data_IF_385790139674
#
_entry.id   IF_385790139674
#
_cell.length_a   1.000
_cell.length_b   1.000
_cell.length_c   1.000
_cell.angle_alpha   90.00
_cell.angle_beta   90.00
_cell.angle_gamma   90.00
#
_symmetry.space_group_name_H-M   'P 1'
#
loop_
_entity.id
_entity.type
_entity.pdbx_description
1 polymer ?
#
# COMPACT_ATOMS: atom_id res chain seq x y z
N UNK A 1 -8.75 -9.36 12.75
CA UNK A 1 -8.43 -8.88 11.07
C UNK A 1 -7.32 -9.21 10.38
N UNK A 2 -7.51 -9.97 9.14
CA UNK A 2 -6.39 -10.21 7.81
C UNK A 2 -5.39 -8.54 7.90
N UNK A 3 -4.23 -8.43 8.36
CA UNK A 3 -3.79 -7.63 8.14
C UNK A 3 -3.34 -7.70 6.25
N UNK A 4 -3.19 -7.09 5.01
CA UNK A 4 -3.34 -7.34 3.41
C UNK A 4 -2.04 -6.32 3.54
N UNK A 5 -0.64 -6.81 3.77
CA UNK A 5 0.40 -6.26 3.03
C UNK A 5 0.74 -5.35 2.13
N UNK A 6 0.19 -4.25 1.79
CA UNK A 6 0.25 -3.51 0.36
C UNK A 6 2.22 -3.29 0.42
N UNK A 7 3.00 -4.03 -0.05
CA UNK A 7 3.89 -3.73 -1.17
C UNK A 7 5.19 -3.79 -0.90
N UNK A 8 5.91 -4.70 -1.23
CA UNK A 8 7.03 -5.08 -1.71
C UNK A 8 7.42 -4.28 -3.22
N UNK A 9 7.78 -3.23 -3.48
CA UNK A 9 7.33 -2.66 -4.71
C UNK A 9 7.79 -1.27 -5.26
N UNK A 10 7.84 -0.95 -6.39
CA UNK A 10 8.96 0.14 -6.84
C UNK A 10 7.81 1.35 -6.72
N UNK A 11 8.16 2.47 -6.15
CA UNK A 11 7.07 3.42 -5.87
C UNK A 11 6.63 3.68 -7.05
N UNK A 12 7.34 3.88 -8.32
CA UNK A 12 6.82 4.45 -9.44
C UNK A 12 5.57 3.50 -10.26
N UNK A 13 5.27 2.18 -9.59
CA UNK A 13 4.38 1.61 -10.71
C UNK A 13 2.99 1.06 -9.28
N UNK A 14 2.99 1.53 -7.64
CA UNK A 14 2.73 1.26 -6.45
C UNK A 14 1.02 1.27 -6.67
N UNK A 15 0.51 2.27 -7.61
CA UNK A 15 -0.90 2.02 -8.26
C UNK A 15 -1.45 1.45 -8.94
N UNK A 16 -0.71 0.66 -10.06
CA UNK A 16 -0.87 -0.85 -10.75
C UNK A 16 -1.14 -2.04 -9.75
N UNK A 17 0.22 -2.12 -8.81
CA UNK A 17 0.11 -3.07 -7.96
C UNK A 17 -1.03 -3.20 -7.07
N UNK A 18 -1.54 -2.28 -6.55
CA UNK A 18 -2.21 -2.27 -5.34
C UNK A 18 -3.68 -2.09 -5.90
N UNK A 19 -3.80 -1.67 -7.18
CA UNK A 19 -5.32 -2.04 -7.96
C UNK A 19 -4.98 -3.55 -8.39
N UNK A 20 -3.85 -4.30 -8.49
CA UNK A 20 -3.90 -5.86 -8.70
C UNK A 20 -4.12 -6.73 -7.60
N UNK A 21 -3.78 -6.40 -6.47
CA UNK A 21 -4.13 -6.79 -4.87
C UNK A 21 -6.07 -6.57 -5.09
N UNK A 22 -6.08 -5.05 -5.35
CA UNK A 22 -7.58 -5.32 -4.69
C UNK A 22 -8.30 -6.11 -5.78
N UNK A 23 -8.18 -5.63 -6.80
CA UNK A 23 -8.99 -7.01 -8.21
C UNK A 23 -8.67 -8.53 -7.76
N UNK A 24 -7.64 -8.64 -6.64
CA UNK A 24 -7.57 -10.19 -6.50
C UNK A 24 -8.65 -10.54 -4.89
N UNK A 25 -9.00 -8.80 -4.30
CA UNK A 25 -9.66 -9.16 -3.32
C UNK A 25 -11.23 -9.38 -4.04
N UNK A 26 -11.41 -7.91 -4.65
CA UNK A 26 -12.73 -8.05 -5.35
C UNK A 26 -13.18 -8.93 -5.74
N UNK A 27 -12.46 -10.13 -6.22
CA UNK A 27 -12.82 -11.66 -7.42
C UNK A 27 -13.46 -12.57 -6.00
N UNK A 28 -12.02 -12.43 -5.14
CA UNK A 28 -12.89 -13.49 -4.39
C UNK A 28 -13.86 -13.04 -3.26
N UNK A 29 -14.45 -11.61 -3.03
CA UNK A 29 -15.52 -10.98 -2.34
C UNK A 29 -16.58 -11.36 -3.39
N UNK A 30 -16.67 -11.45 -4.50
CA UNK A 30 -17.83 -12.00 -5.48
C UNK A 30 -17.97 -12.86 -5.99
N UNK A 31 -16.68 -13.95 -5.94
CA UNK A 31 -17.09 -15.34 -5.58
C UNK A 31 -17.97 -15.96 -5.35
N UNK A 32 -18.54 -15.34 -3.78
CA UNK A 32 -20.02 -16.13 -3.17
C UNK A 32 -20.82 -15.57 -3.82
N UNK A 33 -21.07 -14.21 -4.35
CA UNK A 33 -22.01 -13.84 -4.79
C UNK A 33 -23.29 -14.66 -6.17
N UNK A 34 -24.24 -14.49 -6.22
CA UNK A 34 -25.33 -14.85 -6.80
C UNK A 34 -25.20 -13.86 -7.93
N UNK A 35 -25.42 -14.20 -9.37
CA UNK A 35 -25.65 -13.56 -10.75
C UNK A 35 -26.40 -12.24 -10.58
N UNK A 36 -27.50 -12.28 -9.55
CA UNK A 36 -28.82 -11.56 -9.57
C UNK A 36 -27.97 -10.08 -8.54
N UNK A 37 -27.28 -10.84 -7.46
CA UNK A 37 -26.62 -9.72 -6.29
C UNK A 37 -25.49 -8.43 -7.06
N UNK A 38 -25.45 -7.68 -5.92
CA UNK A 38 -24.63 -6.35 -6.62
C UNK A 38 -23.51 -6.99 -6.09
N UNK A 39 -22.52 -6.62 -6.96
CA UNK A 39 -21.08 -6.72 -7.01
C UNK A 39 -20.27 -5.64 -6.58
N UNK A 40 -19.20 -6.25 -5.62
CA UNK A 40 -18.11 -4.93 -5.55
C UNK A 40 -17.07 -4.41 -6.57
N UNK A 41 -16.49 -3.52 -6.95
CA UNK A 41 -15.87 -3.08 -7.79
C UNK A 41 -14.68 -2.44 -7.37
N UNK A 42 -13.79 -1.72 -8.02
CA UNK A 42 -12.64 -0.90 -7.09
C UNK A 42 -13.27 0.77 -7.14
N UNK A 43 -14.52 0.74 -7.64
CA UNK A 43 -14.62 2.23 -7.24
C UNK A 43 -16.32 2.32 -5.92
N UNK A 44 -16.18 1.13 -5.42
CA UNK A 44 -17.43 0.99 -4.50
C UNK A 44 -17.04 0.16 -3.30
N UNK A 45 -15.59 -0.55 -3.26
CA UNK A 45 -15.12 -1.14 -2.33
C UNK A 45 -14.90 -0.20 -1.57
N UNK A 46 -15.73 -0.47 -0.26
CA UNK A 46 -15.09 0.91 0.83
C UNK A 46 -15.15 0.16 2.13
N UNK A 47 -14.47 0.78 3.21
CA UNK A 47 -14.40 0.62 4.39
C UNK A 47 -15.74 0.34 5.65
N UNK A 48 -15.69 -0.71 6.10
CA UNK A 48 -17.69 -0.38 6.73
C UNK A 48 -17.94 0.38 7.62
N UNK A 49 -16.45 0.30 8.70
CA UNK A 49 -15.99 0.76 10.17
C UNK A 49 -14.45 1.66 10.07
N UNK A 50 -14.28 2.60 10.62
CA UNK A 50 -13.21 2.96 10.81
C UNK A 50 -11.91 2.37 10.80
N UNK A 51 -11.12 2.64 10.07
CA UNK A 51 -9.73 1.76 9.75
C UNK A 51 -8.71 2.40 9.88
N UNK A 52 -7.58 1.75 9.45
CA UNK A 52 -6.33 2.39 9.37
C UNK A 52 -5.68 2.11 7.98
N UNK A 53 -4.78 2.80 7.20
CA UNK A 53 -3.84 2.92 6.56
C UNK A 53 -2.62 3.16 7.12
N UNK A 54 -1.62 1.64 7.13
CA UNK A 54 -0.61 1.85 7.60
C UNK A 54 0.50 1.87 6.14
N UNK A 55 1.34 2.88 6.57
CA UNK A 55 2.58 3.15 5.05
C UNK A 55 3.64 3.05 6.26
N UNK A 56 4.51 2.18 5.31
CA UNK A 56 6.21 1.60 5.75
C UNK A 56 6.86 2.77 4.20
N UNK A 57 7.97 3.19 4.63
CA UNK A 57 9.25 3.58 3.69
C UNK A 57 10.55 2.42 3.84
N UNK A 58 11.31 1.67 3.67
CA UNK A 58 12.49 1.33 3.78
C UNK A 58 12.79 0.91 2.96
N UNK A 59 14.44 1.13 3.25
CA UNK A 59 15.48 1.04 2.41
C UNK A 59 16.61 -0.18 2.40
N UNK A 60 16.43 -1.48 1.31
CA UNK A 60 17.33 -2.40 1.11
C UNK A 60 18.57 -2.33 1.01
N UNK A 61 19.34 -2.80 1.51
CA UNK A 61 20.84 -2.83 1.23
C UNK A 61 21.59 -4.16 0.64
N UNK A 62 22.19 -4.42 0.20
CA UNK A 62 22.48 -5.64 -0.04
C UNK A 62 24.39 -5.14 -0.77
N UNK A 63 25.31 -5.61 -0.35
CA UNK A 63 26.40 -5.76 -0.77
C UNK A 63 27.12 -7.08 -0.51
N UNK A 64 27.91 -7.54 -1.79
CA UNK A 64 29.04 -8.99 -1.81
C UNK A 64 29.07 -9.32 -0.04
N UNK A 65 29.43 -9.84 -0.06
CA UNK A 65 29.66 -10.45 1.46
C UNK A 65 29.47 -10.16 2.83
N UNK A 66 28.44 -8.85 2.72
CA UNK A 66 27.55 -8.48 4.01
C UNK A 66 26.42 -8.90 3.79
N UNK A 67 25.61 -9.37 5.28
CA UNK A 67 24.47 -9.61 5.53
C UNK A 67 23.48 -8.39 4.75
N UNK A 68 22.51 -8.73 4.26
CA UNK A 68 21.46 -8.26 3.55
C UNK A 68 20.49 -7.90 4.76
N UNK A 69 20.22 -6.07 4.99
CA UNK A 69 19.69 -5.35 6.17
C UNK A 69 18.62 -4.98 5.32
N UNK A 70 17.43 -4.40 6.10
CA UNK A 70 16.31 -3.43 5.97
C UNK A 70 16.64 -1.98 6.92
N UNK A 71 16.43 -1.35 6.37
CA UNK A 71 16.60 0.11 7.10
C UNK A 71 15.39 0.40 6.54
N UNK A 72 13.90 0.87 8.35
CA UNK A 72 12.97 1.61 8.17
C UNK A 72 13.03 2.94 8.00
N UNK A 73 13.07 3.28 7.01
CA UNK A 73 13.10 5.20 7.33
C UNK A 73 11.80 5.83 7.86
N UNK A 74 10.69 5.54 7.91
CA UNK A 74 9.72 6.01 8.02
C UNK A 74 8.43 5.25 8.39
N UNK A 75 7.37 5.20 9.12
CA UNK A 75 6.09 5.14 9.49
C UNK A 75 5.17 5.49 9.83
N UNK A 76 3.75 5.95 9.00
CA UNK A 76 2.81 6.69 8.86
C UNK A 76 1.78 5.61 8.97
N UNK A 77 0.57 5.69 10.14
CA UNK A 77 -0.71 5.86 10.05
C UNK A 77 -1.77 6.94 9.99
N UNK A 78 -2.81 6.43 8.78
CA UNK A 78 -3.45 7.29 8.49
C UNK A 78 -5.10 7.23 9.00
N UNK A 79 -6.08 7.22 9.39
CA UNK A 79 -7.36 6.93 9.50
C UNK A 79 -8.05 6.60 8.19
N UNK A 80 -8.80 6.39 8.25
CA UNK A 80 -9.39 6.07 6.94
C UNK A 80 -10.63 5.66 7.72
N UNK A 81 -11.77 7.15 7.12
CA UNK A 81 -13.04 7.13 7.84
C UNK A 81 -13.99 6.44 7.51
N UNK A 82 -14.86 5.66 8.15
CA UNK A 82 -15.98 4.46 8.02
C UNK A 82 -16.68 5.61 6.20
N UNK A 83 -17.49 4.74 5.30
CA UNK A 83 -17.89 4.59 3.88
C UNK A 83 -16.58 5.00 3.01
N UNK A 84 -15.10 4.83 3.44
CA UNK A 84 -14.46 5.52 2.55
C UNK A 84 -14.23 4.57 0.99
N UNK A 85 -13.86 4.95 -0.04
CA UNK A 85 -13.65 4.12 -1.01
C UNK A 85 -12.12 3.23 -0.52
N UNK A 86 -11.68 2.74 -0.87
CA UNK A 86 -10.25 2.40 -0.16
C UNK A 86 -9.28 2.35 -1.32
N UNK A 87 -9.68 2.55 -2.67
CA UNK A 87 -8.81 2.83 -3.93
C UNK A 87 -8.22 4.46 -4.11
N UNK A 88 -9.28 4.87 -3.94
CA UNK A 88 -8.70 6.26 -4.40
C UNK A 88 -8.14 7.09 -2.83
N UNK A 89 -8.59 6.85 -1.99
CA UNK A 89 -7.92 7.01 -0.29
C UNK A 89 -6.44 6.80 -0.57
N UNK A 90 -6.56 5.59 0.18
CA UNK A 90 -5.13 4.85 -0.39
C UNK A 90 -4.06 5.38 -1.33
N UNK A 91 -4.32 5.46 -2.76
CA UNK A 91 -3.93 5.84 -3.71
C UNK A 91 -3.52 7.27 -3.73
N UNK A 92 -4.32 7.87 -3.09
CA UNK A 92 -3.80 9.79 -2.53
C UNK A 92 -3.06 9.87 -1.43
N UNK A 93 -3.67 8.93 -0.42
CA UNK A 93 -2.72 8.87 0.52
C UNK A 93 -0.90 8.55 0.46
N UNK A 94 -0.80 7.12 -0.46
CA UNK A 94 0.14 6.81 -0.72
C UNK A 94 1.54 8.07 -1.40
N UNK A 95 0.36 8.48 -3.15
CA UNK A 95 1.28 9.31 -3.22
C UNK A 95 1.75 10.09 -2.11
N UNK A 96 0.60 10.97 -1.81
CA UNK A 96 1.48 12.31 -0.70
C UNK A 96 2.80 11.38 0.18
N UNK A 97 2.53 10.80 0.84
CA UNK A 97 3.35 9.58 1.49
C UNK A 97 5.55 9.58 0.84
N UNK A 98 4.75 8.88 -0.44
CA UNK A 98 5.83 9.07 -1.30
C UNK A 98 6.79 9.99 -1.95
N UNK A 99 5.68 11.37 -2.02
CA UNK A 99 6.45 12.46 -2.45
C UNK A 99 6.99 13.23 -0.88
N UNK A 100 6.64 13.32 0.71
CA UNK A 100 7.39 13.14 1.88
C UNK A 100 8.90 12.39 1.90
N UNK A 101 9.01 11.30 1.64
CA UNK A 101 10.18 10.78 1.91
C UNK A 101 11.08 10.47 0.56
N UNK A 102 10.93 11.21 -0.49
CA UNK A 102 11.85 11.67 -1.09
C UNK A 102 13.27 12.45 -1.02
N UNK A 103 13.16 13.12 0.22
CA UNK A 103 14.70 13.54 0.46
C UNK A 103 14.73 12.28 1.35
N UNK A 104 14.16 11.48 2.42
CA UNK A 104 14.91 10.34 3.40
C UNK A 104 15.22 9.35 2.38
N UNK A 105 15.22 9.11 1.28
CA UNK A 105 15.23 8.27 0.24
C UNK A 105 17.15 9.18 -0.20
N UNK A 106 17.07 10.24 0.00
CA UNK A 106 18.12 10.55 -0.75
C UNK A 106 19.23 10.39 0.02
N UNK A 107 18.72 11.06 1.40
CA UNK A 107 19.81 11.27 2.93
C UNK A 107 20.46 9.57 2.83
N UNK A 108 19.46 8.24 2.81
CA UNK A 108 19.74 6.90 2.90
C UNK A 108 20.62 6.40 2.16
N UNK A 109 21.13 7.21 1.02
CA UNK A 109 22.51 6.38 0.47
C UNK A 109 23.63 6.70 1.47
N UNK A 110 23.70 6.03 2.27
CA UNK A 110 24.80 6.48 3.14
C UNK A 110 26.08 5.67 3.29
N UNK A 111 25.94 4.55 1.93
CA UNK A 111 26.69 3.68 1.26
C UNK A 111 27.47 3.98 -0.05
N UNK A 112 27.32 5.46 -0.82
CA UNK A 112 27.67 6.10 -2.08
C UNK A 112 29.19 7.01 -1.45
N UNK A 113 29.51 7.32 -0.19
CA UNK A 113 30.31 7.71 -0.18
C UNK A 113 31.75 6.68 0.39
#
# INVERSE_FOLDING_TARGET
GEQILVVDGNPENFKEDFQEKLNKVIKTLNASKKKDEEKVSLDNLSVIEESKLELVSAVRYSAQYVPMFTLTLDKKEITMPKNTVIFPFASDETAKYLNEQQQKYKDSLFLTR
#
